data_IF_611128545252
#
_entry.id   IF_611128545252
#
_cell.length_a   1.000
_cell.length_b   1.000
_cell.length_c   1.000
_cell.angle_alpha   90.00
_cell.angle_beta   90.00
_cell.angle_gamma   90.00
#
_symmetry.space_group_name_H-M   'P 1'
#
loop_
_entity.id
_entity.type
_entity.pdbx_description
1 polymer ?
#
# COMPACT_ATOMS: atom_id res chain seq x y z
N UNK A 1 -8.56 15.05 -20.85
CA UNK A 1 -7.71 14.26 -19.57
C UNK A 1 -8.71 13.44 -18.35
N UNK A 2 -8.99 12.46 -18.75
CA UNK A 2 -9.85 11.67 -18.30
C UNK A 2 -9.09 11.17 -16.85
N UNK A 3 -9.75 11.55 -15.83
CA UNK A 3 -9.10 11.98 -14.30
C UNK A 3 -9.74 10.25 -13.95
N UNK A 4 -8.81 9.82 -13.57
CA UNK A 4 -9.31 8.37 -13.10
C UNK A 4 -9.35 8.97 -11.47
N UNK A 5 -10.59 8.35 -10.85
CA UNK A 5 -11.41 8.67 -9.84
C UNK A 5 -10.57 7.62 -9.06
N UNK A 6 -9.29 7.61 -7.99
CA UNK A 6 -9.18 6.50 -7.59
C UNK A 6 -10.14 6.11 -6.37
N UNK A 7 -11.05 5.46 -6.33
CA UNK A 7 -12.27 4.38 -5.98
C UNK A 7 -11.46 3.29 -5.05
N UNK A 8 -12.44 3.04 -4.36
CA UNK A 8 -12.34 1.87 -3.72
C UNK A 8 -12.38 0.76 -4.05
N UNK A 9 -12.58 0.79 -5.27
CA UNK A 9 -12.52 -0.83 -6.23
C UNK A 9 -11.05 -0.86 -6.95
N UNK A 10 -9.80 -0.04 -6.73
CA UNK A 10 -8.36 -0.12 -7.08
C UNK A 10 -7.85 -1.10 -7.09
N UNK A 11 -6.91 -1.86 -7.34
CA UNK A 11 -6.17 -3.33 -7.10
C UNK A 11 -4.82 -2.63 -6.12
N UNK A 12 -4.78 -3.48 -5.41
CA UNK A 12 -3.75 -2.60 -3.99
C UNK A 12 -2.40 -3.38 -4.41
N UNK A 13 -1.37 -2.94 -4.22
CA UNK A 13 -0.07 -3.67 -4.30
C UNK A 13 0.18 -3.51 -3.03
N UNK A 14 -0.08 -4.38 -1.74
CA UNK A 14 0.48 -4.68 -0.60
C UNK A 14 2.24 -5.42 -0.48
N UNK A 15 2.92 -4.42 0.17
CA UNK A 15 4.03 -5.05 0.63
C UNK A 15 3.99 -4.98 2.29
N UNK A 16 4.82 -5.81 2.67
CA UNK A 16 5.19 -6.48 3.92
C UNK A 16 6.68 -5.75 4.31
N UNK A 17 6.57 -5.33 5.04
CA UNK A 17 8.03 -5.03 5.85
C UNK A 17 8.50 -4.98 7.08
N UNK A 18 9.68 -5.56 7.58
CA UNK A 18 10.35 -6.12 8.62
C UNK A 18 10.65 -5.41 10.05
N UNK A 19 10.74 -4.41 9.53
CA UNK A 19 10.93 -2.99 10.19
C UNK A 19 9.97 -2.12 9.70
N UNK A 20 8.97 -1.53 11.14
CA UNK A 20 8.45 -0.76 10.60
C UNK A 20 9.12 0.90 10.45
N UNK A 21 9.99 0.96 10.99
CA UNK A 21 11.09 2.08 10.53
C UNK A 21 11.28 2.43 8.77
N UNK A 22 11.18 1.04 8.41
CA UNK A 22 11.47 0.51 6.75
C UNK A 22 10.31 1.54 5.52
N UNK A 23 9.12 1.54 6.46
CA UNK A 23 7.38 2.05 5.99
C UNK A 23 7.63 2.67 5.13
N UNK A 24 8.17 4.22 5.38
CA UNK A 24 8.45 5.28 4.65
C UNK A 24 9.14 4.85 3.46
N UNK A 25 10.83 4.48 3.81
CA UNK A 25 11.79 4.18 3.28
C UNK A 25 11.29 3.28 1.87
N UNK A 26 10.32 2.45 2.34
CA UNK A 26 9.77 1.56 0.88
C UNK A 26 8.67 2.21 -0.03
N UNK A 27 7.53 2.96 0.54
CA UNK A 27 7.02 3.48 0.13
C UNK A 27 7.85 4.49 -1.02
N UNK A 28 8.56 5.81 -0.34
CA UNK A 28 9.01 6.76 -1.08
C UNK A 28 9.71 5.92 -2.32
N UNK A 29 10.78 4.29 -2.42
CA UNK A 29 11.17 3.92 -3.15
C UNK A 29 9.97 3.39 -4.03
N UNK A 30 8.73 2.62 -4.52
CA UNK A 30 7.93 2.22 -4.95
C UNK A 30 7.22 3.47 -5.57
N UNK A 31 6.96 4.67 -5.16
CA UNK A 31 6.60 6.01 -5.73
C UNK A 31 7.37 6.44 -6.84
N UNK A 32 9.00 6.36 -6.20
CA UNK A 32 9.73 6.97 -7.20
C UNK A 32 10.21 6.43 -8.68
N UNK A 33 9.52 4.96 -8.22
CA UNK A 33 10.10 3.68 -9.23
C UNK A 33 9.05 3.03 -10.27
N UNK A 34 7.61 3.08 -9.52
CA UNK A 34 6.40 2.77 -10.58
C UNK A 34 6.05 4.21 -11.28
N UNK A 35 5.36 3.54 -12.45
CA UNK A 35 5.21 4.94 -13.36
C UNK A 35 3.96 5.46 -12.87
N UNK A 36 3.85 5.99 -13.81
CA UNK A 36 2.49 7.50 -13.40
C UNK A 36 1.49 6.27 -13.52
N UNK A 37 1.17 5.83 -14.42
CA UNK A 37 0.17 4.93 -14.75
C UNK A 37 -0.31 3.89 -13.88
N UNK A 38 1.18 3.48 -12.86
CA UNK A 38 1.09 2.26 -12.42
C UNK A 38 0.53 2.91 -10.80
N UNK A 39 0.72 4.56 -10.11
CA UNK A 39 -0.32 4.70 -9.36
C UNK A 39 -1.22 5.89 -9.78
N UNK A 40 -1.48 5.70 -10.80
CA UNK A 40 -3.44 6.09 -11.25
C UNK A 40 -4.07 5.00 -11.22
N UNK A 41 -3.92 3.62 -10.88
CA UNK A 41 -4.08 2.70 -11.25
C UNK A 41 -4.43 1.87 -10.30
N UNK A 42 -3.50 1.56 -9.13
CA UNK A 42 -3.07 0.88 -7.96
C UNK A 42 -3.14 2.13 -6.63
N UNK A 43 -3.38 1.67 -5.74
CA UNK A 43 -3.40 1.91 -4.42
C UNK A 43 -1.76 0.98 -4.01
N UNK A 44 -1.02 2.09 -3.25
CA UNK A 44 -0.09 1.45 -2.24
C UNK A 44 -0.47 1.33 -0.79
N UNK A 45 -0.14 -0.34 -0.36
CA UNK A 45 -0.34 -0.44 0.77
C UNK A 45 1.14 -1.18 1.63
N UNK A 46 2.00 -0.31 2.17
CA UNK A 46 3.02 -0.79 2.83
C UNK A 46 2.71 -0.78 4.55
N UNK A 47 2.99 -2.16 4.75
CA UNK A 47 2.96 -2.47 6.10
C UNK A 47 3.81 -3.43 7.06
N UNK A 48 3.93 -3.09 8.29
CA UNK A 48 4.77 -4.20 8.78
C UNK A 48 4.03 -5.55 9.09
N UNK A 49 5.34 -6.61 8.89
CA UNK A 49 5.14 -7.63 8.94
C UNK A 49 4.68 -8.62 10.20
N UNK A 50 4.03 -9.32 10.75
CA UNK A 50 3.40 -9.90 11.87
C UNK A 50 3.35 -11.50 11.09
N UNK A 51 4.02 -12.35 12.55
CA UNK A 51 3.61 -13.37 12.40
C UNK A 51 2.41 -13.94 12.94
N UNK A 52 1.72 -13.44 13.60
CA UNK A 52 0.23 -13.54 14.26
C UNK A 52 -0.23 -13.26 13.17
N UNK A 53 -1.40 -13.94 12.62
CA UNK A 53 -2.11 -13.96 11.30
C UNK A 53 -3.71 -13.16 11.76
N UNK A 54 -3.72 -12.36 12.85
CA UNK A 54 -5.02 -11.23 13.75
C UNK A 54 -3.85 -10.59 13.34
N UNK A 55 -2.95 -9.86 14.19
CA UNK A 55 -2.03 -8.79 13.41
C UNK A 55 -1.22 -8.70 12.47
N UNK A 56 -1.20 -9.46 11.53
CA UNK A 56 -1.13 -9.53 9.82
C UNK A 56 -2.09 -8.33 9.03
N UNK A 57 -3.21 -9.19 9.53
CA UNK A 57 -4.93 -8.89 8.74
C UNK A 57 -4.93 -7.77 9.31
N UNK A 58 -4.66 -6.76 10.50
CA UNK A 58 -5.34 -5.49 11.09
C UNK A 58 -3.87 -4.69 10.50
N UNK A 59 -2.68 -4.93 10.73
CA UNK A 59 -1.53 -4.00 10.08
C UNK A 59 -2.27 -3.92 8.26
N UNK A 60 -2.33 -4.81 7.40
CA UNK A 60 -2.71 -5.24 6.50
C UNK A 60 -3.94 -3.80 6.46
N UNK A 61 -4.98 -3.93 7.12
CA UNK A 61 -6.20 -3.24 7.06
C UNK A 61 -5.82 -1.53 7.29
N UNK A 62 -5.54 -1.59 8.15
CA UNK A 62 -5.48 -0.13 9.02
C UNK A 62 -4.38 0.99 7.71
N UNK A 63 -3.63 0.47 6.76
CA UNK A 63 -3.36 1.55 6.13
C UNK A 63 -3.90 1.50 4.71
N UNK A 64 -5.55 0.81 5.06
CA UNK A 64 -6.45 0.86 3.60
C UNK A 64 -7.01 1.51 4.71
N UNK A 65 -8.39 2.65 4.17
CA UNK A 65 -9.41 3.44 4.82
C UNK A 65 -10.68 2.71 4.30
N UNK A 66 -10.77 0.69 4.57
CA UNK A 66 -11.36 0.91 4.08
C UNK A 66 -12.76 0.33 5.60
N UNK A 67 -13.64 1.11 5.09
CA UNK A 67 -15.18 1.13 6.15
C UNK A 67 -16.03 0.20 6.02
#
# INVERSE_FOLDING_TARGET
>A
MQSTQIGDTDPIISVSVYDDGDITEVENYLESNLSEGDLDNYKLNVYQYSSDPLGFRDNERENLDLD
#
